data_IF_523371211116
#
_entry.id   IF_523371211116
#
_cell.length_a   1.000
_cell.length_b   1.000
_cell.length_c   1.000
_cell.angle_alpha   90.00
_cell.angle_beta   90.00
_cell.angle_gamma   90.00
#
_symmetry.space_group_name_H-M   'P 1'
#
loop_
_entity.id
_entity.type
_entity.pdbx_description
1 polymer ?
#
# COMPACT_ATOMS: atom_id res chain seq x y z
N UNK A 1 -32.54 5.57 0.71
CA UNK A 1 -31.55 4.63 0.46
C UNK A 1 -30.65 4.44 0.55
N UNK A 2 -29.96 3.60 1.60
CA UNK A 2 -28.75 3.60 1.98
C UNK A 2 -28.30 2.37 1.42
N UNK A 3 -27.60 3.02 -0.01
CA UNK A 3 -26.95 2.15 -0.90
C UNK A 3 -25.60 2.64 -0.50
N UNK A 4 -25.04 1.56 0.70
CA UNK A 4 -23.14 1.87 0.27
C UNK A 4 -22.97 1.35 -0.74
N UNK A 5 -21.51 1.82 -1.38
CA UNK A 5 -21.33 1.65 -2.87
C UNK A 5 -20.56 0.20 -2.71
N UNK A 6 -20.05 -0.71 -3.86
CA UNK A 6 -19.37 -1.42 -3.86
C UNK A 6 -17.84 -0.89 -3.54
N UNK A 7 -17.02 -1.10 -3.14
CA UNK A 7 -15.46 -0.60 -3.16
C UNK A 7 -14.32 -1.43 -3.73
N UNK A 8 -13.95 -1.54 -4.58
CA UNK A 8 -12.77 -2.37 -5.19
C UNK A 8 -11.63 -1.71 -4.84
N UNK A 9 -10.57 -2.18 -4.26
CA UNK A 9 -9.51 -2.03 -3.82
C UNK A 9 -8.53 -2.84 -3.54
N UNK A 10 -7.05 -1.90 -4.15
CA UNK A 10 -5.82 -2.39 -4.71
C UNK A 10 -4.76 -2.22 -3.74
N UNK A 11 -3.75 -3.11 -3.58
CA UNK A 11 -2.23 -2.76 -2.89
C UNK A 11 -1.57 -3.22 -3.41
N UNK A 12 -0.30 -2.29 -3.67
CA UNK A 12 0.70 -2.51 -4.52
C UNK A 12 1.56 -2.23 -3.59
N UNK A 13 3.08 -2.84 -3.32
CA UNK A 13 4.00 -2.22 -2.79
C UNK A 13 5.34 -2.58 -3.58
N UNK A 14 6.17 -1.63 -3.56
CA UNK A 14 7.41 -1.54 -4.23
C UNK A 14 8.51 -1.15 -2.99
N UNK A 15 9.56 -1.84 -3.60
CA UNK A 15 10.67 -1.16 -3.18
C UNK A 15 12.30 -1.43 -4.01
N UNK A 16 13.05 -0.11 -3.82
CA UNK A 16 14.23 -0.03 -4.24
C UNK A 16 15.41 0.43 -3.74
N UNK A 17 16.72 -0.08 -3.92
CA UNK A 17 17.39 0.08 -3.64
C UNK A 17 17.97 1.80 -4.17
N UNK A 18 18.70 2.02 -3.64
CA UNK A 18 19.52 3.78 -4.05
C UNK A 18 20.89 3.36 -3.94
N UNK A 19 21.82 4.30 -4.28
CA UNK A 19 23.50 4.28 -4.66
C UNK A 19 23.98 4.85 -3.04
N UNK A 20 23.09 5.59 -2.23
CA UNK A 20 23.35 6.17 -0.81
C UNK A 20 22.86 4.63 0.00
N UNK A 21 22.74 3.96 -0.08
CA UNK A 21 22.49 2.84 0.30
C UNK A 21 20.98 2.61 1.42
N UNK A 22 20.09 3.50 1.15
CA UNK A 22 19.00 3.79 1.39
C UNK A 22 18.18 2.92 0.47
N UNK A 23 17.38 2.49 0.77
CA UNK A 23 15.56 1.93 0.46
C UNK A 23 14.33 2.79 0.14
N UNK A 24 14.06 3.26 -0.90
CA UNK A 24 12.72 3.82 -1.38
C UNK A 24 11.68 2.76 -1.16
N UNK A 25 10.72 2.82 -0.26
CA UNK A 25 9.28 1.85 -0.56
C UNK A 25 8.44 2.26 -0.65
N UNK A 26 7.21 2.32 -1.66
CA UNK A 26 6.28 3.01 -2.32
C UNK A 26 5.06 1.69 -1.53
N UNK A 27 3.89 2.24 -1.19
CA UNK A 27 2.30 1.78 -0.95
C UNK A 27 1.57 2.64 -1.48
N UNK A 28 1.21 1.17 -2.57
CA UNK A 28 0.37 1.99 -3.43
C UNK A 28 -1.33 1.65 -3.07
N UNK A 29 -1.99 2.72 -3.00
CA UNK A 29 -3.58 2.27 -2.55
C UNK A 29 -4.43 2.79 -3.80
N UNK A 30 -4.93 1.67 -4.27
CA UNK A 30 -5.95 2.46 -5.47
C UNK A 30 -7.44 1.85 -4.83
N UNK A 31 -8.54 2.96 -4.34
CA UNK A 31 -9.65 2.74 -4.26
C UNK A 31 -11.21 3.12 -5.26
N UNK A 32 -11.50 2.45 -5.83
CA UNK A 32 -12.82 2.19 -6.72
C UNK A 32 -14.09 2.57 -6.05
N UNK A 33 -15.05 3.12 -6.03
CA UNK A 33 -16.13 2.85 -5.23
C UNK A 33 -16.95 3.55 -6.39
N UNK A 34 -18.18 2.50 -6.57
CA UNK A 34 -19.34 2.30 -7.44
C UNK A 34 -20.44 2.13 -6.88
N UNK A 35 -21.59 2.82 -7.47
CA UNK A 35 -23.24 2.00 -7.21
C UNK A 35 -23.82 2.07 -8.49
N UNK A 36 -25.29 1.43 -8.52
CA UNK A 36 -25.96 1.11 -9.73
C UNK A 36 -25.42 2.67 -10.60
N UNK A 37 -25.61 3.85 -10.52
CA UNK A 37 -25.37 5.04 -10.98
C UNK A 37 -24.53 5.12 -11.89
N UNK A 38 -23.48 4.57 -11.09
CA UNK A 38 -22.11 5.29 -11.52
C UNK A 38 -20.99 4.92 -10.39
N UNK A 39 -19.68 5.53 -10.86
CA UNK A 39 -18.68 5.53 -9.84
C UNK A 39 -19.22 6.99 -9.09
N UNK A 40 -18.78 6.33 -8.04
CA UNK A 40 -19.08 7.82 -6.88
C UNK A 40 -17.46 8.09 -6.20
N UNK A 41 -16.43 7.77 -5.96
CA UNK A 41 -15.07 7.82 -6.33
C UNK A 41 -13.92 7.17 -6.57
N UNK A 42 -12.99 7.51 -6.87
CA UNK A 42 -11.92 7.45 -7.93
C UNK A 42 -10.46 7.57 -6.45
N UNK A 43 -9.54 6.93 -5.70
CA UNK A 43 -8.46 7.13 -5.47
C UNK A 43 -7.47 6.32 -5.49
N UNK A 44 -6.41 7.49 -6.09
CA UNK A 44 -4.98 6.41 -6.35
C UNK A 44 -3.80 7.45 -5.22
N UNK A 45 -3.61 6.59 -4.12
CA UNK A 45 -2.33 7.05 -3.17
C UNK A 45 -1.49 6.38 -3.65
N UNK A 46 -0.24 7.15 -3.63
CA UNK A 46 1.44 6.70 -3.39
C UNK A 46 1.72 7.13 -2.34
N UNK A 47 2.14 6.54 -1.32
CA UNK A 47 2.90 6.83 0.00
C UNK A 47 4.15 6.38 0.05
N UNK A 48 5.34 6.75 0.06
CA UNK A 48 6.27 6.91 -0.01
C UNK A 48 6.81 6.61 1.15
N UNK A 49 8.40 5.93 1.31
CA UNK A 49 8.95 6.56 2.73
C UNK A 49 10.99 5.60 2.79
N UNK A 50 11.52 6.77 3.09
CA UNK A 50 13.09 6.12 2.55
C UNK A 50 13.81 5.19 4.18
N UNK A 51 14.12 4.35 4.28
CA UNK A 51 14.38 3.45 5.04
C UNK A 51 15.70 3.08 4.67
N UNK A 52 16.32 2.88 6.25
CA UNK A 52 17.94 2.58 5.81
C UNK A 52 17.42 1.28 6.78
N UNK A 53 18.46 -0.10 6.26
CA UNK A 53 18.56 -1.50 6.80
C UNK A 53 19.82 -1.26 7.54
N UNK A 54 19.68 -1.86 8.72
CA UNK A 54 21.22 -1.92 9.78
C UNK A 54 21.38 -3.45 10.16
N UNK A 55 22.13 -3.94 10.10
CA UNK A 55 22.11 -5.20 10.64
C UNK A 55 21.47 -6.05 10.71
N UNK A 56 20.81 -6.21 9.12
CA UNK A 56 19.76 -6.89 8.25
C UNK A 56 20.16 -8.31 7.71
N UNK A 57 19.95 -9.48 8.16
CA UNK A 57 20.15 -10.57 7.37
C UNK A 57 19.85 -10.74 5.63
N UNK A 58 20.79 -10.91 4.88
CA UNK A 58 20.63 -10.69 3.64
C UNK A 58 19.20 -11.60 3.06
N UNK A 59 18.89 -12.91 4.17
CA UNK A 59 17.41 -13.36 3.39
C UNK A 59 16.80 -12.37 4.03
N UNK A 60 16.67 -11.43 5.11
CA UNK A 60 15.39 -10.94 5.80
C UNK A 60 15.31 -9.75 4.98
N UNK A 61 16.30 -9.48 4.22
CA UNK A 61 15.86 -7.67 3.26
C UNK A 61 14.97 -7.45 2.97
N UNK A 62 14.72 -8.26 1.84
CA UNK A 62 13.19 -8.29 1.00
C UNK A 62 12.09 -8.20 2.05
N UNK A 63 11.68 -9.25 3.03
CA UNK A 63 10.94 -9.53 3.98
C UNK A 63 10.71 -7.90 4.73
N UNK A 64 11.37 -7.42 5.01
CA UNK A 64 11.69 -6.58 5.82
C UNK A 64 11.37 -5.36 5.47
N UNK A 65 11.47 -5.37 3.80
CA UNK A 65 11.38 -3.85 2.30
C UNK A 65 9.45 -3.67 2.26
N UNK A 66 8.87 -5.18 2.21
CA UNK A 66 8.62 -5.76 1.36
C UNK A 66 6.58 -5.98 2.97
N UNK A 67 6.97 -6.01 3.64
CA UNK A 67 6.12 -6.25 4.93
C UNK A 67 6.49 -5.28 6.19
N UNK A 68 7.52 -5.38 6.84
CA UNK A 68 7.54 -4.31 8.20
C UNK A 68 7.62 -2.67 7.21
N UNK A 69 8.31 -2.46 6.50
CA UNK A 69 8.33 -0.86 5.69
C UNK A 69 6.82 -0.36 5.43
N UNK A 70 6.24 -1.30 4.70
CA UNK A 70 4.34 -0.66 4.64
C UNK A 70 3.71 -0.73 5.82
N UNK A 71 4.32 -1.48 6.72
CA UNK A 71 3.23 -1.69 7.69
C UNK A 71 3.50 -0.27 8.58
N UNK A 72 4.22 0.52 8.68
CA UNK A 72 5.35 2.03 9.36
C UNK A 72 4.30 2.91 8.16
N UNK A 73 4.46 2.65 6.74
CA UNK A 73 3.27 3.92 6.38
C UNK A 73 1.69 3.60 6.11
N UNK A 74 1.39 2.51 6.38
CA UNK A 74 -0.03 2.22 6.13
C UNK A 74 -0.79 3.37 7.46
N UNK A 75 -0.73 3.04 8.53
CA UNK A 75 -1.65 3.98 9.12
C UNK A 75 -1.81 5.50 8.54
N UNK A 76 -0.55 6.29 7.76
CA UNK A 76 -0.83 7.50 7.10
C UNK A 76 -1.21 7.23 6.08
N UNK A 77 -0.98 6.34 5.38
CA UNK A 77 -1.87 5.97 4.20
C UNK A 77 -3.38 6.06 3.94
N UNK A 78 -3.80 5.46 4.93
CA UNK A 78 -5.07 4.91 4.98
C UNK A 78 -5.93 6.15 5.78
N UNK A 79 -5.17 7.17 6.32
CA UNK A 79 -5.65 8.77 7.12
C UNK A 79 -5.84 9.14 6.35
N UNK A 80 -5.10 9.28 5.38
CA UNK A 80 -5.27 10.40 4.24
C UNK A 80 -6.25 9.77 3.45
N UNK A 81 -6.64 8.15 2.78
CA UNK A 81 -8.07 8.10 2.53
C UNK A 81 -9.04 8.05 2.99
N UNK A 82 -9.23 8.29 4.23
CA UNK A 82 -10.32 8.46 5.20
C UNK A 82 -10.54 9.94 5.38
N UNK A 83 -9.82 10.99 5.10
CA UNK A 83 -10.01 12.52 5.29
C UNK A 83 -9.86 12.53 3.98
N UNK A 84 -9.58 12.59 2.56
CA UNK A 84 -10.23 12.97 1.11
C UNK A 84 -11.26 12.30 1.06
N UNK A 85 -12.00 11.38 1.48
CA UNK A 85 -13.22 10.24 0.86
C UNK A 85 -14.33 11.50 1.88
N UNK A 86 -13.77 11.48 3.40
CA UNK A 86 -15.33 12.65 4.31
C UNK A 86 -14.81 14.09 3.68
N UNK A 87 -13.61 14.60 2.96
CA UNK A 87 -13.73 16.12 2.37
C UNK A 87 -14.76 16.33 0.97
N UNK A 88 -14.97 14.50 0.22
CA UNK A 88 -15.41 14.98 -0.94
C UNK A 88 -16.98 14.29 -0.42
N UNK A 89 -17.21 14.12 0.77
CA UNK A 89 -18.74 14.28 0.80
C UNK A 89 -19.44 12.54 1.43
N UNK A 90 -18.20 11.76 1.47
CA UNK A 90 -18.64 10.67 1.66
C UNK A 90 -18.91 10.38 2.76
N UNK A 91 -20.03 9.88 3.59
CA UNK A 91 -20.54 10.21 4.86
C UNK A 91 -20.96 8.51 4.97
N UNK A 92 -20.44 7.61 5.93
CA UNK A 92 -18.98 7.69 6.78
C UNK A 92 -18.23 7.77 6.10
N UNK A 93 -16.97 8.53 6.40
CA UNK A 93 -15.86 8.14 5.36
C UNK A 93 -15.06 6.79 5.58
N UNK A 94 -14.46 6.39 4.18
CA UNK A 94 -14.22 5.13 3.70
C UNK A 94 -12.34 4.93 4.59
N UNK A 95 -13.00 4.24 5.48
CA UNK A 95 -12.07 3.75 6.75
C UNK A 95 -11.56 2.20 5.90
N UNK A 96 -10.30 2.11 5.53
CA UNK A 96 -9.64 0.94 4.89
C UNK A 96 -9.04 -0.04 6.11
N UNK A 97 -9.43 -0.95 6.25
CA UNK A 97 -9.50 -2.49 7.09
C UNK A 97 -7.72 -2.42 7.08
N UNK A 98 -7.14 -3.06 7.85
CA UNK A 98 -6.13 -3.73 8.27
C UNK A 98 -5.25 -4.63 7.12
N UNK A 99 -4.50 -4.19 6.65
CA UNK A 99 -4.08 -5.38 5.68
C UNK A 99 -2.96 -5.77 6.14
N UNK A 100 -2.66 -7.10 6.31
CA UNK A 100 -2.22 -8.25 6.30
C UNK A 100 -0.91 -8.20 5.31
N UNK A 101 0.39 -7.63 5.12
CA UNK A 101 0.88 -7.06 4.28
C UNK A 101 2.46 -8.66 4.61
N UNK A 102 1.78 -9.78 5.65
CA UNK A 102 2.72 -11.08 5.22
C UNK A 102 2.08 -11.99 4.21
N UNK A 103 0.67 -12.07 4.31
CA UNK A 103 0.07 -13.02 3.52
C UNK A 103 0.08 -12.06 2.20
N UNK A 104 -0.20 -10.99 1.82
CA UNK A 104 0.34 -10.55 0.96
C UNK A 104 1.36 -10.70 0.14
N UNK A 105 3.05 -10.54 0.93
CA UNK A 105 4.22 -10.63 0.58
C UNK A 105 4.01 -12.02 0.09
N UNK A 106 3.48 -13.10 0.61
CA UNK A 106 3.46 -14.44 0.36
C UNK A 106 3.20 -15.00 -1.03
N UNK A 107 1.42 -14.00 -1.15
CA UNK A 107 1.01 -14.18 -2.37
C UNK A 107 1.58 -13.97 -3.72
N UNK A 108 1.86 -12.62 -3.55
CA UNK A 108 3.07 -12.08 -4.66
C UNK A 108 4.27 -12.62 -4.88
N UNK A 109 5.22 -13.49 -4.02
CA UNK A 109 5.87 -13.79 -4.32
C UNK A 109 5.75 -15.65 -4.54
N UNK A 110 4.29 -16.18 -4.45
CA UNK A 110 4.02 -16.90 -5.11
C UNK A 110 3.51 -17.00 -6.83
N UNK A 111 3.27 -15.43 -6.53
CA UNK A 111 2.82 -15.55 -8.49
C UNK A 111 3.78 -14.96 -9.56
N UNK A 112 5.05 -14.59 -8.64
CA UNK A 112 6.08 -14.23 -9.51
C UNK A 112 5.95 -12.58 -9.44
N UNK A 113 5.02 -11.88 -9.43
CA UNK A 113 4.70 -10.16 -9.29
C UNK A 113 5.71 -9.47 -8.40
N UNK A 114 6.49 -10.43 -7.46
CA UNK A 114 7.93 -9.60 -7.17
C UNK A 114 8.65 -10.28 -7.79
N UNK A 115 8.87 -9.02 -9.01
CA UNK A 115 10.44 -9.37 -9.78
C UNK A 115 11.17 -8.61 -9.65
N UNK A 116 12.59 -8.94 -9.63
CA UNK A 116 13.80 -8.62 -9.63
C UNK A 116 13.76 -7.14 -8.93
N UNK A 117 13.48 -6.48 -7.71
CA UNK A 117 14.25 -5.45 -7.29
C UNK A 117 14.55 -5.47 -5.72
N UNK A 118 15.42 -6.79 -5.70
CA UNK A 118 16.43 -7.23 -4.84
C UNK A 118 17.85 -7.49 -5.02
N UNK A 119 18.33 -6.68 -5.96
CA UNK A 119 19.99 -6.64 -6.79
C UNK A 119 20.31 -5.21 -7.05
N UNK A 120 20.62 -4.36 -6.50
CA UNK A 120 22.14 -3.63 -6.46
C UNK A 120 21.99 -2.53 -5.05
N UNK A 121 22.36 -2.20 -4.26
CA UNK A 121 23.19 -1.73 -3.49
C UNK A 121 24.68 -1.66 -4.17
#
# INVERSE_FOLDING_TARGET
MDVRPEVDMGVEMNAKGRPDGLFEVDLKLSVKATNPEGPVFNIELVYGGLFQLANVPQHMVEPTLLVECPRYLFPFARRIVADVTADGGFFPPFMVEPIDFAALYMSQKASGAIGETAGQA
#
